data_IF_720594882091
#
_entry.id   IF_720594882091
#
_cell.length_a   1.000
_cell.length_b   1.000
_cell.length_c   1.000
_cell.angle_alpha   90.00
_cell.angle_beta   90.00
_cell.angle_gamma   90.00
#
_symmetry.space_group_name_H-M   'P 1'
#
loop_
_entity.id
_entity.type
_entity.pdbx_description
1 polymer ?
#
# COMPACT_ATOMS: atom_id res chain seq x y z
N UNK A 1 28.81 -14.69 -7.06
CA UNK A 1 28.28 -13.91 -7.40
C UNK A 1 26.92 -13.72 -6.81
N UNK A 2 26.42 -12.85 -6.46
CA UNK A 2 25.74 -12.67 -5.52
C UNK A 2 24.36 -11.99 -6.07
N UNK A 3 23.38 -12.57 -6.55
CA UNK A 3 22.48 -11.39 -7.52
C UNK A 3 21.55 -10.87 -6.60
N UNK A 4 21.55 -9.50 -6.45
CA UNK A 4 21.01 -8.66 -5.57
C UNK A 4 19.57 -8.35 -6.12
N UNK A 5 18.84 -9.28 -6.15
CA UNK A 5 17.58 -8.85 -6.83
C UNK A 5 16.75 -7.60 -5.80
N UNK A 6 16.43 -6.60 -6.71
CA UNK A 6 15.94 -5.42 -6.28
C UNK A 6 14.28 -5.50 -6.68
N UNK A 7 13.67 -5.32 -5.50
CA UNK A 7 12.06 -5.18 -5.78
C UNK A 7 12.05 -3.99 -6.63
N UNK A 8 11.80 -3.42 -7.97
CA UNK A 8 11.09 -2.84 -8.13
C UNK A 8 9.86 -3.05 -8.85
N UNK A 9 8.47 -2.50 -8.39
CA UNK A 9 7.18 -2.48 -8.98
C UNK A 9 6.17 -1.67 -8.33
N UNK A 10 5.70 -1.81 -6.78
CA UNK A 10 4.89 -2.00 -6.39
C UNK A 10 4.81 -0.20 -6.02
N UNK A 11 5.15 0.93 -5.65
CA UNK A 11 5.18 2.17 -5.15
C UNK A 11 4.88 2.89 -6.04
N UNK A 12 5.19 2.75 -7.50
CA UNK A 12 5.06 3.76 -8.29
C UNK A 12 3.39 3.74 -8.82
N UNK A 13 2.93 2.56 -8.68
CA UNK A 13 1.47 2.22 -9.16
C UNK A 13 0.48 1.99 -8.61
N UNK A 14 0.83 2.30 -6.86
CA UNK A 14 -0.02 2.93 -6.13
C UNK A 14 0.11 4.94 -5.64
N UNK A 15 1.27 5.53 -6.14
CA UNK A 15 1.37 7.18 -6.18
C UNK A 15 0.04 7.44 -7.34
N UNK A 16 0.17 7.36 -8.48
CA UNK A 16 -0.46 7.13 -9.28
C UNK A 16 -2.04 7.54 -9.01
N UNK A 17 -2.49 6.78 -8.23
CA UNK A 17 -3.61 6.08 -7.79
C UNK A 17 -4.62 6.95 -6.64
N UNK A 18 -3.20 8.13 -6.37
CA UNK A 18 -3.93 8.64 -4.87
C UNK A 18 -4.50 10.23 -5.72
N UNK A 19 -3.67 10.23 -6.89
CA UNK A 19 -4.63 11.66 -7.40
C UNK A 19 -5.52 11.63 -8.02
N UNK A 20 -6.41 10.50 -8.58
CA UNK A 20 -7.04 10.36 -8.63
C UNK A 20 -8.58 10.29 -7.44
N UNK A 21 -8.22 9.27 -6.38
CA UNK A 21 -9.00 9.24 -5.82
C UNK A 21 -10.16 10.70 -5.21
N UNK A 22 -11.16 10.33 -4.98
CA UNK A 22 -11.98 11.38 -4.52
C UNK A 22 -11.72 11.50 -2.68
N UNK A 23 -12.27 13.05 -2.09
CA UNK A 23 -11.67 13.49 -1.11
C UNK A 23 -12.26 12.45 0.19
N UNK A 24 -13.00 11.83 0.37
CA UNK A 24 -13.31 10.53 0.92
C UNK A 24 -12.92 9.72 1.23
N UNK A 25 -12.80 9.13 -0.18
CA UNK A 25 -11.36 8.02 -0.03
C UNK A 25 -10.36 8.33 0.32
N UNK A 26 -9.54 9.44 0.26
CA UNK A 26 -8.50 10.05 0.83
C UNK A 26 -8.25 9.98 2.50
N UNK A 27 -9.45 10.83 2.88
CA UNK A 27 -10.21 10.26 4.87
C UNK A 27 -9.93 9.23 4.77
N UNK A 28 -10.57 8.26 4.23
CA UNK A 28 -10.69 6.51 4.65
C UNK A 28 -8.82 6.32 4.47
N UNK A 29 -8.74 6.43 3.91
CA UNK A 29 -6.86 5.78 3.63
C UNK A 29 -6.15 6.57 4.59
N UNK A 30 -5.91 7.86 4.74
CA UNK A 30 -5.46 8.21 5.50
C UNK A 30 -5.89 7.75 7.01
N UNK A 31 -6.86 7.41 7.60
CA UNK A 31 -7.67 7.05 8.93
C UNK A 31 -7.16 5.93 8.98
N UNK A 32 -6.89 4.83 8.01
CA UNK A 32 -6.00 3.62 7.95
C UNK A 32 -4.97 3.61 8.52
N UNK A 33 -4.37 4.73 8.09
CA UNK A 33 -2.94 4.84 8.06
C UNK A 33 -2.33 5.35 9.62
N UNK A 34 -3.74 5.77 10.43
CA UNK A 34 -3.92 6.20 11.63
C UNK A 34 -3.57 7.77 11.99
N UNK A 35 -3.66 8.67 10.89
CA UNK A 35 -3.84 9.72 10.28
C UNK A 35 -5.21 10.43 11.26
N UNK A 36 -5.49 11.59 11.23
CA UNK A 36 -5.99 12.79 11.85
C UNK A 36 -6.73 13.78 10.63
N UNK A 37 -7.54 13.30 9.50
CA UNK A 37 -7.37 14.29 8.26
C UNK A 37 -9.50 14.46 8.72
N UNK A 38 -9.28 16.02 8.48
CA UNK A 38 -10.24 16.91 8.42
C UNK A 38 -11.19 16.73 7.69
N UNK A 39 -12.58 16.57 7.19
CA UNK A 39 -13.21 16.79 5.92
C UNK A 39 -13.62 18.17 5.53
N UNK A 40 -12.53 19.18 5.89
CA UNK A 40 -13.02 20.21 5.45
C UNK A 40 -11.38 20.48 5.19
N UNK A 41 -10.77 19.63 5.00
CA UNK A 41 -9.09 20.38 4.50
C UNK A 41 -9.57 19.98 2.44
N UNK A 42 -8.65 20.85 2.48
CA UNK A 42 -8.38 20.68 0.78
C UNK A 42 -7.90 19.73 0.33
N UNK A 43 -8.07 19.19 -0.89
CA UNK A 43 -7.89 17.88 -1.03
C UNK A 43 -6.35 17.83 -1.90
N UNK A 44 -5.47 18.59 -1.74
CA UNK A 44 -4.01 18.93 -2.21
C UNK A 44 -3.17 18.85 -0.23
N UNK A 45 -3.76 19.66 0.48
CA UNK A 45 -3.27 18.97 2.24
C UNK A 45 -3.42 17.86 2.58
N UNK A 46 -4.79 17.10 2.07
CA UNK A 46 -4.97 15.74 2.57
C UNK A 46 -3.94 15.02 2.12
N UNK A 47 -3.78 15.04 0.10
CA UNK A 47 -2.39 14.19 -0.30
C UNK A 47 -1.31 14.50 0.64
N UNK A 48 -1.14 15.97 0.75
CA UNK A 48 0.39 15.95 1.46
C UNK A 48 0.29 15.44 2.38
N UNK A 49 -0.38 15.55 3.63
CA UNK A 49 -0.47 14.40 5.17
C UNK A 49 -0.32 13.18 4.76
N UNK A 50 -1.15 13.01 3.71
CA UNK A 50 -0.80 11.76 3.54
C UNK A 50 0.86 10.79 2.64
N UNK A 51 1.29 11.76 1.96
CA UNK A 51 2.71 11.75 1.21
C UNK A 51 3.71 11.73 2.06
N UNK A 52 3.34 12.28 3.66
CA UNK A 52 4.40 12.97 4.41
C UNK A 52 4.25 11.96 5.44
N UNK A 53 3.35 11.16 5.54
CA UNK A 53 2.39 9.74 5.97
C UNK A 53 3.83 8.45 5.76
N UNK A 54 3.49 8.62 4.55
CA UNK A 54 4.47 7.42 3.64
C UNK A 54 5.83 7.50 3.22
N UNK A 55 6.27 8.41 3.56
CA UNK A 55 7.31 8.79 3.77
C UNK A 55 7.97 8.61 5.06
N UNK A 56 7.34 9.18 5.99
CA UNK A 56 7.64 8.26 7.35
C UNK A 56 7.66 6.90 7.68
N UNK A 57 6.77 6.23 7.30
CA UNK A 57 7.01 5.13 6.93
C UNK A 57 8.01 4.46 5.87
N UNK A 58 8.32 5.02 5.09
CA UNK A 58 9.62 4.65 4.10
C UNK A 58 10.91 4.63 5.25
N UNK A 59 10.92 5.32 5.82
CA UNK A 59 11.88 5.76 6.73
C UNK A 59 12.26 4.73 8.13
N UNK A 60 11.00 4.15 8.27
CA UNK A 60 10.88 3.08 9.86
C UNK A 60 11.34 1.87 9.18
N UNK A 61 11.98 1.08 10.06
CA UNK A 61 12.52 0.24 10.03
C UNK A 61 10.66 -0.92 10.06
N UNK A 62 11.12 -2.06 9.43
CA UNK A 62 10.32 -2.73 9.34
C UNK A 62 9.93 -3.94 10.61
N UNK A 63 11.52 -4.01 11.03
CA UNK A 63 11.56 -5.18 12.13
C UNK A 63 10.80 -3.97 13.33
N UNK A 64 10.67 -3.11 13.53
CA UNK A 64 10.20 -2.00 14.39
C UNK A 64 9.24 -1.81 14.46
N UNK A 65 8.45 -1.97 13.09
CA UNK A 65 7.06 -2.37 13.10
C UNK A 65 6.49 -3.25 13.43
N UNK A 66 7.40 -4.78 13.13
CA UNK A 66 6.84 -6.05 13.48
C UNK A 66 6.78 -6.08 15.23
N UNK A 67 8.02 -5.67 15.60
CA UNK A 67 7.84 -5.51 16.83
C UNK A 67 6.64 -5.65 18.01
N UNK A 68 6.35 -3.60 17.34
CA UNK A 68 5.05 -3.17 17.74
C UNK A 68 3.67 -4.44 17.32
N UNK A 69 3.74 -4.62 16.27
CA UNK A 69 2.71 -5.37 15.87
C UNK A 69 2.12 -7.11 17.01
N UNK A 70 3.55 -7.67 16.96
CA UNK A 70 3.68 -8.43 17.73
C UNK A 70 3.45 -8.55 19.24
N UNK A 71 4.23 -7.55 19.54
CA UNK A 71 3.80 -6.68 21.21
C UNK A 71 2.03 -6.57 21.31
N UNK A 72 1.50 -6.12 20.01
CA UNK A 72 0.02 -6.11 20.47
C UNK A 72 -0.52 -7.47 20.01
N UNK A 73 -0.08 -8.37 19.79
CA UNK A 73 -0.27 -9.93 19.56
C UNK A 73 -1.42 -9.99 18.56
N UNK A 74 -1.15 -9.00 17.88
CA UNK A 74 -1.92 -9.15 16.15
C UNK A 74 -0.95 -10.17 15.27
N UNK A 75 -2.17 -11.23 14.57
CA UNK A 75 -1.22 -12.22 13.69
C UNK A 75 -0.79 -11.27 12.56
N UNK A 76 0.03 -11.31 11.93
CA UNK A 76 0.36 -10.82 10.54
C UNK A 76 1.61 -11.72 10.30
N UNK A 77 1.53 -11.68 9.13
CA UNK A 77 2.78 -12.54 8.10
C UNK A 77 3.59 -11.26 8.11
N UNK A 78 5.28 -12.47 8.12
CA UNK A 78 6.41 -11.29 7.92
C UNK A 78 6.31 -10.89 6.42
N UNK A 79 5.92 -11.08 5.80
CA UNK A 79 6.38 -10.76 4.90
C UNK A 79 5.30 -9.59 3.99
N UNK A 80 4.71 -9.09 5.30
CA UNK A 80 3.45 -7.70 5.14
C UNK A 80 4.34 -6.55 5.19
N UNK A 81 3.27 -5.59 4.25
CA UNK A 81 3.95 -4.41 3.84
C UNK A 81 3.83 -3.56 4.79
N UNK A 82 4.82 -2.86 4.80
CA UNK A 82 4.95 -1.45 6.01
C UNK A 82 3.61 -0.52 6.05
N UNK A 83 2.89 -0.51 4.84
CA UNK A 83 1.74 0.37 5.55
C UNK A 83 0.46 -0.59 5.49
N UNK A 84 0.56 -1.90 5.43
CA UNK A 84 -0.45 -2.93 6.27
C UNK A 84 0.12 -3.06 7.67
N UNK A 85 1.31 -2.70 7.96
CA UNK A 85 1.61 -2.91 9.42
C UNK A 85 1.18 -2.07 9.99
N UNK A 86 1.36 -0.55 9.92
CA UNK A 86 0.88 1.15 10.01
C UNK A 86 -0.43 0.49 10.14
N UNK A 87 -1.78 -0.16 9.16
CA UNK A 87 -3.05 0.00 9.63
C UNK A 87 -3.43 -0.94 10.87
N UNK A 88 -2.47 -2.08 10.86
CA UNK A 88 -2.39 -3.23 12.10
C UNK A 88 -2.16 -2.20 13.24
N UNK A 89 -1.33 -1.50 13.56
CA UNK A 89 -0.70 -0.51 14.35
C UNK A 89 -1.71 0.92 14.73
N UNK A 90 -2.34 1.47 13.67
CA UNK A 90 -3.63 2.21 13.72
C UNK A 90 -4.73 1.26 14.86
N UNK A 91 -4.86 0.13 14.54
CA UNK A 91 -5.66 -0.40 15.44
C UNK A 91 -5.56 -0.83 16.53
N UNK A 92 -4.36 -0.67 17.34
CA UNK A 92 -3.63 -0.96 18.32
C UNK A 92 -4.73 0.23 20.00
N UNK A 93 -4.90 -0.10 20.51
CA UNK A 93 -5.92 0.72 21.58
C UNK A 93 -5.28 0.62 22.76
N UNK A 94 -4.62 -0.67 23.25
CA UNK A 94 -4.04 -0.71 24.28
C UNK A 94 -2.58 0.29 24.39
N UNK A 95 -2.17 0.73 25.05
CA UNK A 95 -0.96 1.67 25.14
C UNK A 95 0.27 1.18 26.17
N UNK A 96 0.18 0.23 27.09
CA UNK A 96 1.10 0.05 27.99
C UNK A 96 2.82 -0.64 27.60
N UNK A 97 3.81 0.18 27.20
CA UNK A 97 4.52 0.25 26.64
C UNK A 97 5.72 -0.61 27.19
N UNK A 98 5.76 -1.42 28.33
CA UNK A 98 5.66 -2.33 28.92
C UNK A 98 6.13 -4.04 27.99
N UNK A 99 7.32 -4.12 27.70
CA UNK A 99 7.78 -5.26 26.95
C UNK A 99 7.51 -4.59 25.59
N UNK A 100 7.56 -3.58 24.90
CA UNK A 100 7.73 -3.02 23.84
C UNK A 100 9.50 -2.62 23.42
N UNK A 101 9.86 -3.46 22.37
CA UNK A 101 11.38 -3.19 22.15
C UNK A 101 11.68 -1.37 22.15
N UNK A 102 12.94 -0.83 22.44
CA UNK A 102 13.59 0.33 22.37
C UNK A 102 12.92 0.65 20.65
N UNK A 103 13.31 0.10 19.71
CA UNK A 103 13.16 0.12 18.59
C UNK A 103 11.71 0.65 17.97
N UNK A 104 10.16 -0.51 18.72
CA UNK A 104 9.57 -0.36 18.61
C UNK A 104 8.52 0.83 19.08
N UNK A 105 8.56 1.48 20.09
CA UNK A 105 8.47 2.41 21.14
C UNK A 105 8.64 3.72 19.99
N UNK A 106 10.30 3.84 20.02
CA UNK A 106 10.15 4.75 19.00
C UNK A 106 9.76 5.15 18.09
N UNK A 107 9.44 4.16 17.16
CA UNK A 107 8.56 3.79 15.83
C UNK A 107 6.89 3.91 16.08
N UNK A 108 6.80 3.66 17.18
CA UNK A 108 4.85 3.98 17.85
C UNK A 108 4.78 5.13 18.31
N UNK A 109 5.73 5.70 18.91
CA UNK A 109 5.95 7.40 19.16
C UNK A 109 5.86 8.29 18.03
N UNK A 110 6.87 7.72 16.63
CA UNK A 110 6.99 8.49 15.38
C UNK A 110 5.60 8.52 14.97
N UNK A 111 5.21 7.21 14.66
CA UNK A 111 3.97 7.16 13.74
C UNK A 111 2.66 8.03 14.65
N UNK A 112 2.72 8.07 15.73
CA UNK A 112 2.01 9.05 16.62
C UNK A 112 2.55 10.25 16.88
N UNK A 113 2.93 11.07 15.78
CA UNK A 113 3.51 12.07 15.88
C UNK A 113 4.39 12.66 16.68
N UNK A 114 4.30 12.16 17.54
CA UNK A 114 5.20 12.32 19.30
C UNK A 114 6.88 12.64 18.43
N UNK A 115 7.76 13.78 18.93
CA UNK A 115 8.75 13.98 18.50
C UNK A 115 9.73 13.45 19.71
N UNK A 116 10.77 12.38 19.04
CA UNK A 116 11.51 11.70 19.89
C UNK A 116 13.05 12.23 19.67
N UNK A 117 14.15 12.09 20.51
CA UNK A 117 15.39 12.14 20.73
C UNK A 117 15.87 11.04 20.91
N UNK A 118 17.30 10.63 20.20
CA UNK A 118 18.16 9.67 19.50
C UNK A 118 18.32 9.32 21.01
N UNK A 119 18.62 9.57 22.15
CA UNK A 119 19.12 9.61 23.24
C UNK A 119 18.38 9.18 24.98
N UNK A 120 17.37 9.28 24.73
CA UNK A 120 16.05 9.31 25.93
C UNK A 120 16.28 8.01 26.24
N UNK A 121 16.02 7.64 27.70
CA UNK A 121 16.37 6.57 28.10
C UNK A 121 14.40 6.05 27.87
N UNK A 122 14.02 4.50 27.83
CA UNK A 122 13.16 3.82 27.46
C UNK A 122 11.79 4.42 27.93
N UNK A 123 11.98 4.67 29.91
CA UNK A 123 10.98 4.53 30.90
C UNK A 123 10.70 5.83 30.45
N UNK A 124 11.05 7.32 29.72
CA UNK A 124 11.14 7.98 29.75
C UNK A 124 10.01 8.59 28.46
N UNK A 125 10.53 7.65 27.41
CA UNK A 125 9.66 7.31 26.00
C UNK A 125 8.23 6.99 26.79
N UNK A 126 8.35 5.79 27.26
CA UNK A 126 7.12 5.11 28.05
C UNK A 126 6.15 6.33 28.44
N UNK A 127 6.34 7.37 29.24
CA UNK A 127 6.15 8.13 30.28
C UNK A 127 5.22 9.22 28.96
N UNK A 128 6.37 9.60 28.45
CA UNK A 128 5.38 10.49 27.49
C UNK A 128 4.41 9.56 26.36
N UNK A 129 4.65 8.47 25.99
CA UNK A 129 3.37 8.45 25.75
C UNK A 129 2.42 7.84 26.14
N UNK A 130 2.49 7.54 27.22
CA UNK A 130 1.19 7.58 28.39
C UNK A 130 0.54 9.12 28.34
N UNK A 131 1.11 10.11 28.26
CA UNK A 131 0.39 11.27 28.57
C UNK A 131 -0.35 12.30 26.77
N UNK A 132 0.14 11.40 25.60
CA UNK A 132 -0.74 11.79 24.86
C UNK A 132 -1.67 10.75 24.40
N UNK A 133 -1.88 9.58 25.46
CA UNK A 133 -2.83 8.71 24.75
C UNK A 133 -4.30 9.16 24.61
N UNK A 134 -4.57 10.40 25.79
CA UNK A 134 -6.37 10.59 25.78
C UNK A 134 -6.61 11.35 24.35
N UNK A 135 -5.19 12.09 23.28
CA UNK A 135 -5.51 12.34 22.09
C UNK A 135 -6.09 11.34 21.02
N UNK A 136 -5.48 10.31 21.20
CA UNK A 136 -5.50 8.80 20.47
C UNK A 136 -6.60 8.22 20.63
N UNK A 137 -7.15 7.58 21.71
CA UNK A 137 -8.45 7.74 22.42
C UNK A 137 -10.01 8.26 21.28
N UNK A 138 -9.24 9.63 20.94
CA UNK A 138 -10.46 10.46 20.03
C UNK A 138 -10.85 9.96 18.82
N UNK A 139 -9.45 9.73 18.49
CA UNK A 139 -9.69 9.27 17.28
C UNK A 139 -9.92 7.64 16.88
N UNK A 140 -9.82 7.19 17.60
CA UNK A 140 -10.20 5.70 17.92
C UNK A 140 -11.58 5.73 18.02
N UNK A 141 -12.32 6.41 18.58
CA UNK A 141 -13.75 6.49 18.62
C UNK A 141 -14.18 6.91 17.93
N UNK A 142 -13.58 8.01 16.77
CA UNK A 142 -14.05 8.61 15.50
C UNK A 142 -14.26 7.51 14.48
N UNK A 143 -13.08 6.32 15.17
CA UNK A 143 -13.03 5.23 13.84
C UNK A 143 -14.08 4.27 13.97
N UNK A 144 -14.70 3.69 14.94
CA UNK A 144 -15.63 2.78 15.42
C UNK A 144 -17.23 3.21 15.15
N UNK A 145 -17.63 4.49 14.76
CA UNK A 145 -18.24 5.21 14.34
C UNK A 145 -18.32 4.50 12.92
N UNK A 146 -17.26 4.59 12.42
CA UNK A 146 -17.42 4.50 10.59
C UNK A 146 -17.24 2.99 10.31
N UNK A 147 -16.84 2.55 11.14
CA UNK A 147 -16.63 0.61 10.95
C UNK A 147 -17.75 -0.54 11.22
N UNK A 148 -18.37 0.55 12.44
CA UNK A 148 -19.96 0.19 12.88
C UNK A 148 -20.42 0.04 11.85
N UNK A 149 -20.64 1.06 10.96
CA UNK A 149 -21.83 0.93 9.75
C UNK A 149 -21.73 0.36 8.63
N UNK A 150 -20.19 0.20 8.63
CA UNK A 150 -19.60 -0.96 7.74
C UNK A 150 -20.06 -2.37 7.92
N UNK A 151 -19.88 -3.07 9.12
CA UNK A 151 -20.32 -4.24 9.38
C UNK A 151 -21.59 -4.70 9.68
N UNK A 152 -22.30 -3.25 10.36
CA UNK A 152 -23.76 -4.03 10.42
C UNK A 152 -24.43 -3.38 9.02
N UNK A 153 -24.17 -3.53 8.18
CA UNK A 153 -24.75 -3.66 6.38
C UNK A 153 -24.08 -5.25 6.12
N UNK A 154 -23.19 -5.49 6.71
CA UNK A 154 -23.03 -7.29 6.22
C UNK A 154 -23.56 -8.00 7.05
N UNK A 155 -24.05 -7.74 8.03
CA UNK A 155 -24.22 -8.37 9.18
C UNK A 155 -25.37 -8.90 9.49
N UNK A 156 -26.60 -8.26 9.24
CA UNK A 156 -28.09 -8.61 9.61
C UNK A 156 -28.51 -9.30 8.55
N UNK A 157 -28.48 -10.94 9.25
CA UNK A 157 -28.95 -11.96 8.94
C UNK A 157 -29.90 -12.54 10.95
N UNK A 158 -31.14 -13.15 10.18
CA UNK A 158 -31.89 -12.69 11.58
C UNK A 158 -31.02 -13.75 12.77
N UNK A 159 -31.27 -12.91 13.96
CA UNK A 159 -31.03 -13.04 15.62
C UNK A 159 -31.23 -14.90 15.99
N UNK A 160 -30.49 -15.16 16.81
CA UNK A 160 -30.80 -16.25 17.96
C UNK A 160 -29.70 -16.01 19.02
N UNK A 161 -30.17 -16.31 20.28
CA UNK A 161 -30.04 -15.90 21.43
C UNK A 161 -28.46 -16.92 21.77
N UNK A 162 -28.00 -16.01 22.95
CA UNK A 162 -26.86 -16.70 23.92
C UNK A 162 -26.15 -17.93 24.06
N UNK A 163 -24.80 -18.12 24.15
CA UNK A 163 -24.47 -19.48 25.15
C UNK A 163 -23.26 -18.70 25.60
N UNK A 164 -22.51 -18.73 26.90
CA UNK A 164 -21.54 -18.45 27.92
C UNK A 164 -20.60 -19.26 27.79
N UNK A 165 -19.35 -19.00 27.61
CA UNK A 165 -18.12 -19.57 28.59
C UNK A 165 -17.28 -18.86 28.38
N UNK A 166 -16.32 -18.97 29.40
CA UNK A 166 -15.40 -18.10 29.55
C UNK A 166 -13.92 -18.14 29.42
N UNK A 167 -13.00 -17.67 29.69
CA UNK A 167 -11.37 -17.19 29.30
C UNK A 167 -10.52 -18.15 29.88
N UNK A 168 -9.54 -18.87 28.84
CA UNK A 168 -8.35 -19.71 29.48
C UNK A 168 -6.81 -18.99 29.17
N UNK A 169 -6.30 -18.74 29.85
CA UNK A 169 -4.91 -17.99 29.61
C UNK A 169 -3.91 -18.87 29.09
N UNK A 170 -3.34 -18.48 28.23
CA UNK A 170 -1.24 -18.83 28.26
C UNK A 170 -0.90 -19.24 26.88
N UNK A 171 -1.55 -18.88 25.85
CA UNK A 171 -0.88 -18.89 24.60
C UNK A 171 0.35 -18.00 24.03
N UNK A 172 1.24 -18.73 24.17
CA UNK A 172 2.74 -17.88 23.65
C UNK A 172 2.13 -17.61 21.82
N UNK A 173 2.06 -16.71 21.81
CA UNK A 173 1.69 -16.50 20.26
C UNK A 173 2.87 -16.45 19.43
N UNK A 174 2.34 -17.66 18.48
CA UNK A 174 2.61 -18.17 17.37
C UNK A 174 2.03 -17.67 16.32
N UNK A 175 2.57 -16.97 15.02
CA UNK A 175 3.06 -16.34 13.73
C UNK A 175 2.05 -17.11 13.00
N UNK A 176 1.06 -16.84 11.95
CA UNK A 176 -0.09 -18.07 11.24
C UNK A 176 1.19 -18.85 10.35
N UNK A 177 1.48 -19.64 10.33
CA UNK A 177 2.57 -20.90 9.48
C UNK A 177 2.15 -20.40 8.31
N UNK A 178 3.52 -20.35 7.29
CA UNK A 178 3.43 -20.46 6.01
C UNK A 178 2.80 -21.32 5.60
N UNK A 179 2.00 -21.83 5.14
CA UNK A 179 1.46 -22.69 4.38
C UNK A 179 2.07 -24.31 4.49
N UNK A 180 1.17 -24.62 5.25
CA UNK A 180 0.96 -26.03 5.95
C UNK A 180 -0.51 -26.95 5.75
N UNK A 181 -1.13 -27.25 4.79
CA UNK A 181 -1.79 -28.09 4.17
C UNK A 181 -2.16 -29.36 5.70
N UNK A 182 -3.29 -29.34 6.15
CA UNK A 182 -3.52 -29.55 7.24
C UNK A 182 -4.62 -31.29 6.72
N UNK A 183 -4.14 -32.57 6.90
CA UNK A 183 -4.54 -33.76 6.68
C UNK A 183 -5.51 -33.86 7.00
N UNK A 184 -6.85 -34.47 5.73
CA UNK A 184 -7.92 -34.62 5.76
C UNK A 184 -8.85 -35.60 7.09
N UNK A 185 -7.57 -35.99 8.46
CA UNK A 185 -8.72 -36.80 8.95
C UNK A 185 -8.61 -36.10 10.45
N UNK A 186 -8.12 -35.31 10.91
CA UNK A 186 -8.64 -34.13 12.10
C UNK A 186 -9.56 -33.24 11.60
N UNK A 187 -9.55 -32.77 10.63
CA UNK A 187 -10.94 -32.01 10.12
C UNK A 187 -12.53 -32.61 9.74
N UNK A 188 -12.16 -33.82 9.87
CA UNK A 188 -13.58 -34.71 10.42
C UNK A 188 -14.20 -34.70 11.61
N UNK A 189 -13.39 -34.84 12.49
CA UNK A 189 -13.53 -34.75 14.41
C UNK A 189 -14.29 -33.45 14.37
N UNK A 190 -14.47 -32.54 14.06
CA UNK A 190 -14.18 -30.89 14.85
C UNK A 190 -15.18 -30.33 13.89
N UNK A 191 -15.85 -30.41 12.60
CA UNK A 191 -17.05 -29.43 11.94
C UNK A 191 -18.22 -30.77 11.90
N UNK A 192 -18.43 -30.26 12.91
CA UNK A 192 -19.88 -30.70 13.09
C UNK A 192 -20.80 -29.02 12.39
N UNK A 193 -21.27 -29.30 11.13
CA UNK A 193 -22.50 -28.05 10.80
C UNK A 193 -21.95 -27.06 9.67
N UNK A 194 -21.06 -26.68 10.54
CA UNK A 194 -20.12 -25.45 9.92
C UNK A 194 -19.48 -25.62 9.00
N UNK A 195 -18.78 -26.65 8.10
CA UNK A 195 -18.25 -26.85 7.50
C UNK A 195 -19.04 -26.64 5.87
N UNK A 196 -20.46 -27.62 5.74
CA UNK A 196 -21.27 -26.94 4.85
C UNK A 196 -21.52 -25.84 3.91
N UNK A 197 -21.64 -24.43 5.07
CA UNK A 197 -21.61 -23.11 4.88
C UNK A 197 -20.34 -22.17 4.47
N UNK A 198 -18.96 -22.74 5.25
CA UNK A 198 -17.50 -22.26 4.50
C UNK A 198 -17.05 -22.77 3.39
N UNK A 199 -17.81 -23.92 2.67
CA UNK A 199 -17.41 -24.54 1.50
C UNK A 199 -18.38 -23.83 0.17
N UNK A 200 -19.43 -23.40 0.67
CA UNK A 200 -20.46 -22.63 -0.23
C UNK A 200 -19.42 -20.82 -0.30
N UNK A 201 -19.37 -20.47 0.81
CA UNK A 201 -18.75 -19.38 0.91
C UNK A 201 -17.36 -19.44 0.35
N UNK A 202 -16.55 -19.99 0.47
CA UNK A 202 -15.38 -20.56 -0.18
C UNK A 202 -15.47 -20.39 -1.83
N UNK A 203 -16.65 -21.26 -2.50
CA UNK A 203 -16.66 -21.56 -3.60
C UNK A 203 -17.33 -20.03 -4.27
N UNK A 204 -18.11 -19.11 -4.19
CA UNK A 204 -18.60 -17.87 -4.14
C UNK A 204 -17.54 -17.01 -3.84
N UNK A 205 -16.48 -16.63 -3.01
CA UNK A 205 -15.25 -16.41 -3.30
C UNK A 205 -14.40 -15.93 -4.36
N UNK A 206 -14.13 -17.41 -4.25
CA UNK A 206 -13.67 -18.00 -4.90
C UNK A 206 -13.61 -17.48 -6.78
N UNK A 207 -15.12 -17.61 -6.72
CA UNK A 207 -15.54 -17.60 -7.70
C UNK A 207 -15.75 -15.46 -8.27
N UNK A 208 -15.93 -14.98 -6.98
CA UNK A 208 -15.85 -13.33 -7.44
C UNK A 208 -14.61 -13.17 -7.46
N UNK A 209 -13.28 -13.74 -6.64
CA UNK A 209 -12.20 -13.24 -6.90
C UNK A 209 -11.53 -13.97 -8.48
N UNK A 210 -12.14 -14.84 -8.87
CA UNK A 210 -11.62 -15.13 -10.32
C UNK A 210 -12.36 -14.20 -11.59
N UNK A 211 -13.49 -13.63 -11.07
CA UNK A 211 -14.53 -12.86 -12.06
C UNK A 211 -13.67 -11.31 -11.96
N UNK A 212 -12.98 -11.11 -10.89
CA UNK A 212 -12.43 -9.91 -10.72
C UNK A 212 -10.95 -9.85 -11.67
N UNK A 213 -9.95 -11.13 -10.78
CA UNK A 213 -9.23 -11.41 -11.95
C UNK A 213 -9.47 -10.93 -13.40
N UNK A 214 -10.57 -11.45 -14.11
CA UNK A 214 -10.72 -11.58 -15.31
C UNK A 214 -10.91 -10.05 -15.59
N UNK A 215 -11.53 -9.28 -14.81
CA UNK A 215 -11.77 -7.85 -15.12
C UNK A 215 -10.75 -7.17 -15.11
N UNK A 216 -9.63 -7.40 -14.07
CA UNK A 216 -8.35 -7.08 -14.03
C UNK A 216 -7.35 -6.82 -15.41
N UNK A 217 -7.89 -8.56 -15.55
CA UNK A 217 -7.09 -8.80 -17.10
C UNK A 217 -7.60 -7.97 -18.00
N UNK A 218 -8.89 -8.09 -18.25
CA UNK A 218 -9.46 -7.42 -19.32
C UNK A 218 -9.18 -5.35 -19.21
N UNK A 219 -8.36 -4.76 -18.16
CA UNK A 219 -8.77 -3.50 -18.03
C UNK A 219 -6.70 -3.30 -18.40
N UNK A 220 -6.47 -4.44 -18.00
CA UNK A 220 -4.66 -4.71 -18.29
C UNK A 220 -4.20 -5.13 -19.93
N UNK A 221 -5.02 -5.24 -20.54
CA UNK A 221 -5.23 -5.79 -22.00
C UNK A 221 -5.51 -4.24 -22.81
N UNK A 222 -6.58 -4.11 -22.22
CA UNK A 222 -6.87 -2.58 -22.81
C UNK A 222 -5.84 -1.61 -22.96
N UNK A 223 -5.42 -1.17 -21.74
CA UNK A 223 -4.50 -0.31 -21.23
C UNK A 223 -2.88 -0.88 -22.45
N UNK A 224 -2.17 -1.70 -22.36
CA UNK A 224 -1.63 -2.51 -23.04
C UNK A 224 -1.45 -1.78 -24.70
N UNK A 225 -2.74 -2.26 -25.22
CA UNK A 225 -2.88 -1.68 -26.46
C UNK A 225 -3.39 -0.02 -26.69
N UNK A 226 -3.48 -0.12 -25.61
CA UNK A 226 -3.35 2.04 -25.73
C UNK A 226 -1.72 2.55 -25.93
N UNK A 227 -0.85 1.98 -24.88
CA UNK A 227 0.80 2.06 -24.86
C UNK A 227 1.08 1.41 -25.96
N UNK A 228 0.75 0.37 -26.99
CA UNK A 228 1.52 0.45 -27.82
C UNK A 228 0.40 1.16 -29.03
N UNK A 229 -0.50 1.06 -29.11
CA UNK A 229 -0.91 2.86 -30.07
C UNK A 229 -0.04 3.91 -29.59
N UNK A 230 0.00 4.34 -29.03
CA UNK A 230 1.02 5.60 -28.31
C UNK A 230 2.35 5.93 -28.53
N UNK A 231 3.25 4.42 -28.46
CA UNK A 231 3.72 4.12 -28.83
C UNK A 231 4.11 3.81 -30.46
N UNK A 232 3.67 3.23 -30.79
CA UNK A 232 3.20 3.18 -32.74
C UNK A 232 3.31 5.10 -32.92
N UNK A 233 2.29 5.68 -32.70
CA UNK A 233 2.09 6.96 -33.09
C UNK A 233 3.75 7.63 -32.77
N UNK A 234 4.37 7.38 -31.92
CA UNK A 234 5.68 8.17 -31.31
C UNK A 234 6.54 7.73 -32.12
N UNK A 235 6.72 6.65 -32.40
CA UNK A 235 7.92 6.04 -33.18
C UNK A 235 7.72 6.66 -34.93
N UNK A 236 6.49 6.68 -34.82
CA UNK A 236 6.30 7.19 -36.65
C UNK A 236 6.77 8.52 -36.95
N UNK A 237 6.18 9.34 -35.96
CA UNK A 237 6.41 10.67 -35.57
C UNK A 237 8.02 10.84 -35.68
N UNK A 238 8.68 9.86 -35.07
CA UNK A 238 10.15 10.06 -34.83
C UNK A 238 10.77 9.95 -35.74
N UNK A 239 10.40 8.68 -36.68
CA UNK A 239 11.17 8.12 -38.01
C UNK A 239 11.11 9.37 -39.10
N UNK A 240 9.74 10.11 -38.88
CA UNK A 240 9.48 10.94 -40.08
C UNK A 240 10.28 12.36 -39.99
N UNK A 241 10.26 12.43 -38.48
CA UNK A 241 11.52 13.58 -38.04
C UNK A 241 12.82 14.01 -38.51
N UNK A 242 13.47 12.73 -37.89
CA UNK A 242 14.68 11.76 -38.63
C UNK A 242 14.65 11.95 -40.06
N UNK A 243 13.89 11.09 -41.11
CA UNK A 243 13.89 10.89 -42.06
C UNK A 243 13.92 13.02 -42.55
N UNK A 244 13.02 13.55 -42.30
CA UNK A 244 13.10 15.25 -42.67
C UNK A 244 14.92 15.43 -42.53
N UNK A 245 15.02 15.30 -41.39
CA UNK A 245 16.63 15.88 -41.42
C UNK A 245 17.56 15.21 -41.99
N UNK A 246 17.78 14.17 -42.31
CA UNK A 246 18.57 13.50 -43.30
C UNK A 246 17.99 14.01 -44.87
N UNK A 247 16.92 14.05 -45.29
CA UNK A 247 16.44 14.70 -46.24
C UNK A 247 17.15 16.09 -46.30
N UNK A 248 16.87 17.15 -45.59
CA UNK A 248 17.67 18.79 -45.51
C UNK A 248 19.13 18.24 -45.84
N UNK A 249 19.66 17.14 -45.07
CA UNK A 249 21.23 17.48 -45.14
C UNK A 249 21.66 17.21 -46.22
N UNK A 250 20.82 15.98 -46.89
CA UNK A 250 21.26 15.81 -48.21
C UNK A 250 21.09 16.52 -48.86
N UNK A 251 19.61 17.62 -49.50
CA UNK A 251 19.63 18.57 -50.35
C UNK A 251 20.31 19.48 -50.20
N UNK A 252 21.13 20.20 -49.14
CA UNK A 252 22.27 21.48 -49.14
C UNK A 252 23.96 20.78 -49.22
N UNK A 253 23.83 19.27 -49.02
CA UNK A 253 25.47 19.03 -49.70
C UNK A 253 25.00 18.62 -51.39
N UNK A 254 24.26 18.42 -52.10
CA UNK A 254 24.24 19.01 -53.33
C UNK A 254 24.09 20.32 -53.99
N UNK A 255 23.73 21.01 -52.71
CA UNK A 255 23.55 22.53 -53.46
C UNK A 255 25.19 22.90 -53.20
N UNK A 256 25.48 22.94 -52.28
CA UNK A 256 27.28 22.87 -52.09
C UNK A 256 27.56 22.47 -53.26
N UNK A 257 27.90 21.24 -53.37
CA UNK A 257 28.50 20.65 -54.49
C UNK A 257 28.28 21.62 -55.94
N UNK A 258 26.76 22.07 -56.04
CA UNK A 258 26.72 22.40 -57.33
C UNK A 258 27.11 23.66 -57.45
N UNK A 259 26.76 24.48 -56.24
CA UNK A 259 27.66 25.81 -56.33
C UNK A 259 29.31 25.83 -56.31
N UNK A 260 30.19 24.50 -55.80
CA UNK A 260 31.52 24.24 -56.07
C UNK A 260 31.73 24.61 -57.69
N UNK A 261 30.71 23.49 -58.39
CA UNK A 261 31.29 23.26 -59.54
C UNK A 261 30.45 24.36 -60.52
N UNK A 262 29.84 25.38 -60.11
CA UNK A 262 29.47 26.48 -60.45
C UNK A 262 30.67 27.99 -60.43
N UNK A 263 30.95 27.90 -59.29
CA UNK A 263 32.56 28.87 -58.73
C UNK A 263 34.10 28.55 -59.81
N UNK A 264 33.71 27.28 -60.08
CA UNK A 264 35.19 26.67 -60.99
C UNK A 264 34.95 26.71 -62.17
N UNK A 265 33.52 26.71 -62.74
CA UNK A 265 32.87 27.49 -63.77
C UNK A 265 33.05 28.88 -64.32
N UNK A 266 33.14 29.59 -63.22
CA UNK A 266 33.09 31.03 -62.92
C UNK A 266 34.55 31.75 -63.31
N UNK A 267 35.13 31.09 -62.37
CA UNK A 267 36.97 31.23 -62.23
C UNK A 267 37.77 31.09 -63.64
N UNK A 268 38.05 32.13 -64.55
CA UNK A 268 38.57 31.62 -65.86
C UNK A 268 40.26 31.42 -64.86
N UNK A 269 40.90 30.98 -65.78
CA UNK A 269 42.25 30.58 -65.20
C UNK A 269 42.67 31.75 -65.84
#
# INVERSE_FOLDING_TARGET
MSDTGQPVGSDAKTTARFEELPADELILYGRELGLTLDAKMERQQLLLRIRERQALLKQLDHDALLDIVVWARRPVRKSISKEELAREIACIKKVDAQGLSRRGLVALMRLRGIAVNGDEPTEVLGERLRTHEPFWDRVTRHRRRLMGGIISHFLEGPQSPAGPGGPGEGEAYKFLPEDQNPTLRDQIAEEGVVSGLARRIRGAADDYVREKLDEIELRIDRKLEEIDRRLAEWRDREIANRLRIIRITLVASILVALLSLGYSLIRPH
#
